data_IF_180034820200
#
_entry.id   IF_180034820200
#
_cell.length_a   1.000
_cell.length_b   1.000
_cell.length_c   1.000
_cell.angle_alpha   90.00
_cell.angle_beta   90.00
_cell.angle_gamma   90.00
#
_symmetry.space_group_name_H-M   'P 1'
#
loop_
_entity.id
_entity.type
_entity.pdbx_description
1 polymer ?
#
# COMPACT_ATOMS: atom_id res chain seq x y z
N UNK A 1 0.34 -12.21 -12.70
CA UNK A 1 1.38 -13.18 -12.90
C UNK A 1 1.83 -13.14 -11.78
N UNK A 2 2.37 -14.53 -11.43
CA UNK A 2 3.45 -14.88 -10.47
C UNK A 2 4.78 -14.48 -10.73
N UNK A 3 5.45 -14.61 -12.04
CA UNK A 3 6.43 -13.47 -12.27
C UNK A 3 6.87 -12.37 -11.83
N UNK A 4 5.20 -11.63 -11.72
CA UNK A 4 5.96 -9.89 -11.18
C UNK A 4 5.62 -9.77 -9.90
N UNK A 5 5.71 -10.82 -8.66
CA UNK A 5 5.73 -10.53 -7.41
C UNK A 5 6.82 -11.39 -7.01
N UNK A 6 7.29 -10.01 -5.85
CA UNK A 6 9.12 -9.94 -6.00
C UNK A 6 9.24 -11.46 -5.18
N UNK A 7 10.50 -12.12 -4.67
CA UNK A 7 10.90 -13.06 -4.23
C UNK A 7 10.39 -12.34 -2.83
N UNK A 8 11.50 -11.55 -2.33
CA UNK A 8 11.18 -11.03 -0.49
C UNK A 8 11.22 -10.21 -0.67
N UNK A 9 10.74 -9.61 0.30
CA UNK A 9 10.72 -7.98 1.04
C UNK A 9 12.03 -7.07 0.74
N UNK A 10 12.42 -5.79 0.67
CA UNK A 10 13.48 -4.97 0.86
C UNK A 10 13.36 -4.81 2.41
N UNK A 11 14.68 -4.77 2.77
CA UNK A 11 14.58 -5.20 4.13
C UNK A 11 15.37 -3.75 4.48
N UNK A 12 15.74 -2.58 3.34
CA UNK A 12 16.52 -1.38 3.35
C UNK A 12 15.58 -0.50 3.12
N UNK A 13 14.18 -0.18 3.02
CA UNK A 13 13.23 0.83 2.62
C UNK A 13 13.72 2.11 2.80
N UNK A 14 13.64 3.06 2.20
CA UNK A 14 13.69 4.34 1.52
C UNK A 14 12.60 5.10 2.05
N UNK A 15 11.67 4.84 2.08
CA UNK A 15 9.69 5.58 2.60
C UNK A 15 9.10 5.34 3.43
N UNK A 16 8.75 5.38 4.19
CA UNK A 16 7.90 5.45 5.09
C UNK A 16 6.11 4.88 4.54
N UNK A 17 6.70 6.11 3.93
CA UNK A 17 4.98 6.08 2.79
C UNK A 17 5.41 6.22 0.92
N UNK A 18 5.07 5.33 0.25
CA UNK A 18 4.96 5.38 -0.94
C UNK A 18 4.33 6.89 -1.55
N UNK A 19 5.90 7.48 -2.40
CA UNK A 19 5.70 8.71 -2.59
C UNK A 19 4.40 9.22 -3.91
N UNK A 20 3.77 8.08 -4.43
CA UNK A 20 2.56 8.03 -4.99
C UNK A 20 1.57 8.04 -4.30
N UNK A 21 0.43 9.24 -4.17
CA UNK A 21 -0.41 9.60 -3.79
C UNK A 21 -1.39 9.46 -4.70
N UNK A 22 -2.63 8.13 -4.47
CA UNK A 22 -3.94 8.22 -5.64
C UNK A 22 -4.20 9.34 -5.71
N UNK A 23 -5.12 10.15 -6.72
CA UNK A 23 -5.98 11.00 -7.68
C UNK A 23 -4.79 12.45 -7.30
N UNK A 24 -3.47 12.18 -7.14
CA UNK A 24 -2.93 13.23 -7.18
C UNK A 24 -1.92 13.18 -8.07
N UNK A 25 -2.30 14.08 -9.08
CA UNK A 25 -1.40 13.94 -10.78
C UNK A 25 0.02 13.71 -10.67
N UNK A 26 0.54 15.22 -10.13
CA UNK A 26 1.95 15.50 -9.87
C UNK A 26 2.51 14.23 -9.05
N UNK A 27 2.01 13.08 -8.62
CA UNK A 27 2.76 12.57 -7.90
C UNK A 27 2.47 10.98 -9.02
N UNK A 28 1.91 11.07 -10.10
CA UNK A 28 2.59 10.28 -11.35
C UNK A 28 3.88 10.11 -11.76
N UNK A 29 4.61 10.35 -11.43
CA UNK A 29 6.44 10.93 -12.20
C UNK A 29 6.65 9.25 -12.95
N UNK A 30 6.60 8.36 -12.80
CA UNK A 30 6.90 7.15 -13.24
C UNK A 30 6.76 7.04 -14.29
N UNK A 31 7.33 6.59 -15.33
CA UNK A 31 7.47 6.48 -17.25
C UNK A 31 7.53 4.75 -17.45
N UNK A 32 8.10 4.12 -16.33
CA UNK A 32 8.03 2.57 -17.03
C UNK A 32 7.98 2.14 -15.65
N UNK A 33 7.11 0.99 -15.87
CA UNK A 33 6.96 0.03 -14.68
C UNK A 33 8.13 -0.76 -13.90
N UNK A 34 9.25 -0.63 -14.26
CA UNK A 34 10.33 -1.08 -13.11
C UNK A 34 10.21 -0.10 -11.99
N UNK A 35 10.55 1.48 -12.98
CA UNK A 35 10.86 2.58 -11.60
C UNK A 35 9.66 2.69 -10.91
N UNK A 36 8.09 2.44 -11.31
CA UNK A 36 6.79 2.58 -10.48
C UNK A 36 6.60 1.55 -9.79
N UNK A 37 7.51 -0.14 -9.77
CA UNK A 37 7.85 -1.09 -8.78
C UNK A 37 8.35 -0.68 -7.99
N UNK A 38 9.73 -0.42 -8.14
CA UNK A 38 10.86 0.12 -7.28
C UNK A 38 10.27 1.08 -5.95
N UNK A 39 9.70 2.17 -6.35
CA UNK A 39 8.84 2.95 -5.24
C UNK A 39 8.14 2.33 -4.19
N UNK A 40 7.57 1.04 -4.83
CA UNK A 40 6.93 -0.07 -3.75
C UNK A 40 7.55 -0.99 -2.63
N UNK A 41 8.27 -1.33 -3.68
CA UNK A 41 9.51 -2.06 -3.12
C UNK A 41 10.22 -1.66 -2.12
N UNK A 42 10.95 -0.34 -2.40
CA UNK A 42 11.29 0.64 -1.17
C UNK A 42 10.69 1.82 -0.12
N UNK A 43 9.65 1.23 -0.02
CA UNK A 43 8.37 1.17 0.37
C UNK A 43 7.98 0.94 1.63
N UNK A 44 7.53 1.01 3.03
CA UNK A 44 6.92 0.32 3.81
C UNK A 44 5.49 0.26 3.51
N UNK A 45 5.03 1.32 3.20
CA UNK A 45 3.33 1.67 3.34
C UNK A 45 3.21 2.65 2.37
N UNK A 46 2.32 1.85 1.57
CA UNK A 46 1.57 2.79 0.07
C UNK A 46 -0.05 3.21 0.72
N UNK A 47 -0.58 3.99 0.31
CA UNK A 47 -1.75 4.67 0.49
C UNK A 47 -2.84 3.93 -0.63
N UNK A 48 -3.77 3.38 -0.58
CA UNK A 48 -4.80 3.31 -1.64
C UNK A 48 -6.27 3.28 -1.02
N UNK A 49 -7.23 3.63 -2.02
CA UNK A 49 -8.75 3.64 -1.65
C UNK A 49 -9.35 3.03 -2.68
N UNK A 50 -11.13 3.51 -2.85
CA UNK A 50 -11.75 3.30 -3.46
C UNK A 50 -12.03 4.31 -4.64
N UNK A 51 -11.95 4.00 -5.98
CA UNK A 51 -12.25 4.68 -6.95
C UNK A 51 -13.47 4.55 -7.53
N UNK A 52 -13.48 4.30 -8.84
CA UNK A 52 -14.48 3.90 -9.37
C UNK A 52 -15.61 2.59 -8.86
N UNK A 53 -14.61 1.58 -8.49
CA UNK A 53 -14.91 0.00 -8.08
C UNK A 53 -14.11 0.49 -6.73
N UNK A 54 -14.87 -1.08 -6.09
CA UNK A 54 -13.15 -1.61 -5.07
C UNK A 54 -12.31 -2.94 -5.16
N UNK A 55 -12.52 -2.97 -6.72
CA UNK A 55 -11.20 -3.77 -7.27
C UNK A 55 -10.40 -2.86 -8.28
N UNK A 56 -9.20 -2.79 -7.68
CA UNK A 56 -8.05 -2.02 -8.67
C UNK A 56 -7.27 -2.50 -8.40
N UNK A 57 -6.09 -2.83 -9.65
CA UNK A 57 -4.58 -3.35 -9.87
C UNK A 57 -3.99 -2.51 -9.10
N UNK A 58 -3.99 -1.28 -8.44
CA UNK A 58 -3.06 -1.09 -7.39
C UNK A 58 -3.20 -1.83 -6.41
N UNK A 59 -4.02 -2.13 -5.55
CA UNK A 59 -3.86 -3.20 -3.90
C UNK A 59 -3.22 -4.76 -4.41
N UNK A 60 -3.02 -4.69 -5.51
CA UNK A 60 -2.32 -6.20 -5.77
C UNK A 60 -1.26 -5.67 -6.54
N UNK A 61 -0.78 -4.31 -7.08
CA UNK A 61 0.36 -3.64 -7.14
C UNK A 61 1.51 -3.57 -5.94
N UNK A 62 0.72 -2.98 -4.99
CA UNK A 62 1.47 -2.71 -3.57
C UNK A 62 1.53 -4.26 -2.83
N UNK A 63 1.14 -4.78 -3.18
CA UNK A 63 0.99 -6.16 -2.34
C UNK A 63 1.97 -6.96 -3.03
N UNK A 64 1.99 -7.14 -4.59
CA UNK A 64 2.93 -8.09 -5.30
C UNK A 64 4.84 -7.72 -4.88
N UNK A 65 5.00 -5.75 -4.58
CA UNK A 65 6.32 -5.52 -4.06
C UNK A 65 6.53 -5.61 -2.92
N UNK A 66 5.84 -6.40 -1.84
CA UNK A 66 6.04 -6.58 -0.87
C UNK A 66 5.89 -5.29 0.05
N UNK A 67 4.80 -4.01 0.02
CA UNK A 67 4.56 -3.15 0.25
C UNK A 67 3.29 -3.18 1.15
N UNK A 68 2.93 -2.32 2.00
CA UNK A 68 1.63 -2.30 3.42
C UNK A 68 0.84 -1.77 2.32
N UNK A 69 -0.24 -2.04 1.56
CA UNK A 69 -1.52 -1.22 1.35
C UNK A 69 -1.88 -0.40 2.73
N UNK A 70 -2.32 0.89 2.98
CA UNK A 70 -3.30 1.60 3.90
C UNK A 70 -4.28 1.70 3.07
N UNK A 71 -5.30 1.50 3.24
CA UNK A 71 -6.51 0.93 2.43
C UNK A 71 -7.41 1.77 3.22
N UNK A 72 -7.88 2.92 2.92
CA UNK A 72 -8.50 4.01 3.54
C UNK A 72 -9.91 4.17 4.31
N UNK A 73 -10.50 3.23 3.37
CA UNK A 73 -11.96 2.98 3.10
C UNK A 73 -12.59 1.57 3.17
N UNK A 74 -11.05 0.27 3.77
CA UNK A 74 -11.70 -0.95 3.06
C UNK A 74 -12.83 -0.91 4.21
N UNK A 75 -12.89 -0.62 5.39
CA UNK A 75 -14.02 -1.04 6.37
C UNK A 75 -15.21 -0.71 5.52
N UNK A 76 -15.79 0.28 4.53
CA UNK A 76 -16.75 0.22 3.75
C UNK A 76 -17.23 -0.47 2.88
N UNK A 77 -15.82 -1.61 2.48
CA UNK A 77 -16.31 -2.83 1.62
C UNK A 77 -17.09 -3.87 1.78
N UNK A 78 -18.14 -4.13 0.82
CA UNK A 78 -19.07 -4.81 0.65
C UNK A 78 -18.68 -6.38 0.68
N UNK A 79 -19.18 -6.86 1.71
CA UNK A 79 -18.67 -8.31 2.37
C UNK A 79 -18.39 -9.20 1.06
N UNK A 80 -19.14 -9.33 -0.13
CA UNK A 80 -18.50 -10.10 -1.06
C UNK A 80 -17.78 -9.42 -2.07
N UNK A 81 -17.37 -8.72 -1.91
CA UNK A 81 -16.57 -7.63 -2.47
C UNK A 81 -15.13 -7.69 -2.16
N UNK A 82 -14.48 -7.98 -3.57
CA UNK A 82 -12.49 -8.00 -2.94
C UNK A 82 -11.98 -9.36 -2.06
N UNK A 83 -13.02 -10.24 -2.02
CA UNK A 83 -12.97 -11.80 -1.54
C UNK A 83 -11.44 -12.82 -1.33
N UNK A 84 -11.05 -12.40 -2.37
CA UNK A 84 -9.58 -13.07 -1.98
C UNK A 84 -8.62 -11.75 -1.51
N UNK A 85 -8.45 -10.34 -1.00
CA UNK A 85 -8.15 -9.74 -0.29
C UNK A 85 -7.90 -10.27 1.11
N UNK A 86 -6.86 -9.93 2.09
CA UNK A 86 -6.93 -10.58 3.36
C UNK A 86 -7.52 -9.06 4.50
N UNK A 87 -8.86 -8.78 4.23
CA UNK A 87 -9.54 -7.40 4.27
C UNK A 87 -9.29 -7.12 6.27
N UNK A 88 -9.31 -8.43 6.61
CA UNK A 88 -9.71 -8.15 8.17
C UNK A 88 -8.50 -7.55 8.45
N UNK A 89 -7.01 -8.25 8.15
CA UNK A 89 -5.62 -8.05 8.13
C UNK A 89 -5.73 -6.27 7.82
N UNK A 90 -6.06 -6.53 6.39
CA UNK A 90 -5.88 -5.12 5.89
C UNK A 90 -6.36 -3.88 6.88
N UNK A 91 -7.63 -4.15 7.44
CA UNK A 91 -8.50 -3.81 8.47
C UNK A 91 -7.58 -3.51 9.51
N UNK A 92 -7.01 -4.08 10.15
CA UNK A 92 -6.20 -4.37 11.46
C UNK A 92 -4.95 -3.51 11.35
N UNK A 93 -4.44 -3.42 10.13
CA UNK A 93 -3.30 -2.41 9.85
C UNK A 93 -3.51 -1.42 9.94
N UNK A 94 -4.95 -0.82 9.11
CA UNK A 94 -5.16 0.57 9.33
C UNK A 94 -5.24 1.21 10.66
N UNK A 95 -6.33 0.54 11.10
CA UNK A 95 -5.72 0.81 12.61
C UNK A 95 -4.78 1.20 13.32
N UNK A 96 -3.96 -0.07 13.40
CA UNK A 96 -2.41 0.15 14.22
C UNK A 96 -1.44 1.27 13.64
N UNK A 97 -2.02 1.84 12.34
CA UNK A 97 -0.93 2.62 11.41
C UNK A 97 -1.68 3.76 11.24
N UNK A 98 -2.69 3.97 11.54
CA UNK A 98 -4.23 5.39 11.21
C UNK A 98 -3.49 6.44 11.85
N UNK A 99 -1.86 6.52 12.44
CA UNK A 99 -1.26 7.71 13.41
C UNK A 99 -0.18 8.22 12.15
N UNK A 100 -0.06 7.49 11.35
CA UNK A 100 0.87 7.68 10.13
C UNK A 100 0.00 8.63 9.20
N UNK A 101 -1.59 8.36 9.02
CA UNK A 101 -2.06 8.99 7.99
C UNK A 101 -2.38 10.48 8.41
N UNK A 102 -1.95 10.81 9.66
CA UNK A 102 -2.22 12.25 10.08
C UNK A 102 -1.25 13.13 9.24
N UNK A 103 0.06 12.76 9.13
CA UNK A 103 0.67 13.48 8.69
C UNK A 103 0.66 13.13 6.94
N UNK A 104 -0.12 12.43 6.40
CA UNK A 104 -0.45 12.30 4.92
C UNK A 104 -2.59 12.63 4.85
N UNK A 105 -2.94 13.16 5.82
CA UNK A 105 -4.86 13.22 5.69
C UNK A 105 -4.28 13.37 3.95
N UNK A 106 -4.95 12.56 2.94
CA UNK A 106 -5.51 12.88 1.59
C UNK A 106 -7.13 13.79 2.17
N UNK A 107 -7.61 13.67 2.37
CA UNK A 107 -9.05 13.68 3.01
C UNK A 107 -9.30 15.56 2.80
N UNK A 108 -8.05 15.69 4.07
CA UNK A 108 -7.67 17.83 3.62
C UNK A 108 -6.85 18.37 2.75
N UNK A 109 -6.61 17.43 1.84
CA UNK A 109 -5.97 17.56 0.75
C UNK A 109 -7.47 18.15 -0.71
N UNK A 110 -8.34 17.56 -0.54
CA UNK A 110 -9.29 17.16 -0.98
C UNK A 110 -10.65 18.61 -0.72
N UNK A 111 -10.24 19.15 0.60
CA UNK A 111 -11.56 19.84 1.23
C UNK A 111 -10.86 21.24 1.55
N UNK A 112 -9.55 21.56 0.90
CA UNK A 112 -8.89 23.03 1.35
C UNK A 112 -8.34 23.01 0.05
N UNK A 113 -9.00 24.04 -0.66
CA UNK A 113 -8.13 24.89 -1.81
C UNK A 113 -7.53 26.08 -1.34
N UNK A 114 -6.43 26.17 -0.50
CA UNK A 114 -5.71 26.99 -0.16
C UNK A 114 -4.28 26.44 0.70
N UNK A 115 -3.04 26.56 -0.33
CA UNK A 115 -2.04 27.57 0.18
C UNK A 115 -1.14 27.19 1.64
N UNK A 116 -1.43 26.33 2.49
CA UNK A 116 -1.19 26.01 3.87
C UNK A 116 -0.06 24.73 4.46
N UNK A 117 -0.43 23.97 3.34
CA UNK A 117 -0.19 22.95 3.36
C UNK A 117 1.75 22.46 3.04
N UNK A 118 1.52 23.34 1.97
CA UNK A 118 2.92 23.20 1.20
C UNK A 118 4.14 24.04 2.28
N UNK A 119 3.58 24.69 3.32
CA UNK A 119 4.53 25.03 4.12
C UNK A 119 4.49 24.38 5.29
N UNK A 120 3.81 23.60 5.59
CA UNK A 120 4.13 22.72 6.85
C UNK A 120 4.92 21.35 6.16
N UNK A 121 4.68 21.09 4.93
CA UNK A 121 5.75 20.39 4.44
C UNK A 121 6.81 20.24 4.06
N UNK A 122 7.43 21.82 3.64
CA UNK A 122 8.63 22.25 3.70
C UNK A 122 9.45 22.83 4.98
N UNK A 123 8.49 22.34 6.02
CA UNK A 123 9.16 22.54 7.64
C UNK A 123 9.60 21.34 8.03
N UNK A 124 8.95 19.97 7.42
CA UNK A 124 9.41 18.76 7.81
C UNK A 124 10.44 18.12 6.48
N UNK A 125 11.29 19.30 5.54
CA UNK A 125 12.09 18.86 4.62
C UNK A 125 12.91 17.49 4.90
N UNK A 126 12.96 17.00 4.23
CA UNK A 126 13.94 15.40 3.52
C UNK A 126 15.19 15.35 4.95
N UNK A 127 15.58 15.89 5.61
CA UNK A 127 15.85 15.11 7.33
C UNK A 127 15.04 14.93 8.23
N UNK A 128 13.89 15.21 8.59
CA UNK A 128 12.91 14.64 9.24
C UNK A 128 12.45 13.19 8.43
N UNK A 129 12.37 12.67 7.41
CA UNK A 129 11.85 12.22 6.72
C UNK A 129 13.10 10.85 7.14
N UNK A 130 14.09 10.93 6.75
CA UNK A 130 15.37 9.95 7.36
C UNK A 130 14.79 9.58 8.61
N UNK A 131 15.24 10.56 9.44
CA UNK A 131 15.13 10.26 10.81
C UNK A 131 13.72 9.78 11.65
N UNK A 132 12.64 10.12 10.82
CA UNK A 132 11.26 9.78 11.13
C UNK A 132 10.83 8.47 10.52
N UNK A 133 11.48 7.29 9.16
CA UNK A 133 11.57 6.23 9.16
C UNK A 133 12.36 5.67 9.89
N UNK A 134 13.87 5.38 10.59
CA UNK A 134 14.83 5.17 11.46
C UNK A 134 14.05 5.21 12.66
N UNK A 135 13.56 5.85 13.01
CA UNK A 135 12.43 6.40 14.56
C UNK A 135 11.53 5.05 13.99
N UNK A 136 10.63 4.92 13.39
CA UNK A 136 9.57 4.52 12.83
C UNK A 136 10.00 2.23 13.23
N UNK A 137 10.68 2.35 12.08
CA UNK A 137 11.72 1.09 12.13
C UNK A 137 12.09 0.19 13.56
N UNK A 138 12.52 1.46 14.50
CA UNK A 138 13.04 1.23 15.85
C UNK A 138 12.19 0.64 16.47
N UNK A 139 10.82 1.48 16.19
CA UNK A 139 9.53 1.10 17.06
C UNK A 139 9.12 0.09 16.92
N UNK A 140 8.98 -0.27 15.54
CA UNK A 140 8.36 -1.03 14.86
C UNK A 140 8.80 -2.58 14.14
N UNK A 141 9.47 -3.08 14.83
CA UNK A 141 10.50 -4.18 14.22
C UNK A 141 9.68 -5.01 13.60
N UNK A 142 8.72 -5.45 14.21
CA UNK A 142 7.56 -6.47 13.98
C UNK A 142 6.76 -5.87 12.00
N UNK A 143 7.21 -4.98 11.87
CA UNK A 143 7.08 -4.45 10.45
C UNK A 143 7.62 -5.43 9.05
N UNK A 144 8.43 -5.78 9.46
CA UNK A 144 8.85 -6.34 8.50
C UNK A 144 8.59 -8.24 8.39
N UNK A 145 8.03 -8.41 9.65
CA UNK A 145 7.46 -9.67 9.72
C UNK A 145 5.47 -9.63 8.52
N UNK A 146 5.18 -8.27 9.19
CA UNK A 146 3.93 -8.02 8.32
C UNK A 146 3.75 -7.79 7.33
N UNK A 147 5.16 -7.30 6.39
CA UNK A 147 5.29 -7.33 5.30
C UNK A 147 5.12 -8.90 4.80
N UNK A 148 6.15 -9.90 4.89
CA UNK A 148 6.46 -10.81 4.97
C UNK A 148 5.17 -12.05 4.93
N UNK A 149 4.05 -11.52 6.07
CA UNK A 149 3.04 -12.31 5.82
C UNK A 149 2.30 -11.90 4.90
N UNK A 150 1.95 -10.59 4.36
CA UNK A 150 0.88 -9.96 3.22
C UNK A 150 1.93 -10.86 1.97
N UNK A 151 3.17 -10.63 1.84
CA UNK A 151 3.93 -11.11 1.14
C UNK A 151 3.65 -12.55 0.38
N UNK A 152 3.60 -13.39 1.60
CA UNK A 152 3.37 -14.64 1.60
C UNK A 152 1.86 -15.39 0.91
N UNK A 153 1.12 -14.28 1.61
CA UNK A 153 -0.20 -14.65 1.56
C UNK A 153 -0.49 -14.01 0.01
N UNK A 154 0.07 -13.10 -0.47
CA UNK A 154 -0.10 -12.55 -2.19
C UNK A 154 0.41 -13.73 -3.10
N UNK A 155 1.95 -14.32 -2.62
CA UNK A 155 2.13 -15.96 -3.56
C UNK A 155 1.10 -16.78 -3.79
N UNK A 156 0.64 -16.81 -2.00
CA UNK A 156 -0.24 -18.35 -2.22
C UNK A 156 -1.41 -18.23 -2.67
N UNK A 157 -2.39 -16.55 -2.53
CA UNK A 157 -3.88 -16.38 -3.02
C UNK A 157 -4.23 -15.57 -3.96
N UNK A 158 -3.04 -14.86 -4.77
CA UNK A 158 -3.56 -13.85 -5.37
C UNK A 158 -2.60 -13.97 -6.67
N UNK A 159 -2.49 -15.38 -7.02
CA UNK A 159 -1.30 -15.04 -8.06
C UNK A 159 -2.66 -15.97 -9.29
N UNK A 160 -2.54 -15.49 -10.82
CA UNK A 160 -3.30 -15.62 -11.26
C UNK A 160 -3.82 -17.36 -11.58
N UNK A 161 -2.62 -18.00 -11.98
CA UNK A 161 -2.60 -19.76 -11.32
C UNK A 161 -3.83 -20.11 -10.45
N UNK A 162 -3.48 -19.56 -9.01
CA UNK A 162 -4.24 -20.23 -7.90
C UNK A 162 -5.88 -18.98 -8.06
N UNK A 163 -5.88 -18.14 -8.93
CA UNK A 163 -7.44 -17.41 -8.81
C UNK A 163 -8.06 -18.44 -10.42
N UNK A 164 -7.44 -18.50 -11.18
CA UNK A 164 -7.52 -19.74 -12.27
C UNK A 164 -8.39 -21.07 -11.85
N UNK A 165 -7.45 -21.85 -10.81
CA UNK A 165 -7.45 -22.90 -10.08
C UNK A 165 -8.91 -23.00 -9.47
N UNK A 166 -8.79 -22.32 -8.59
CA UNK A 166 -10.73 -21.95 -7.93
C UNK A 166 -11.27 -21.66 -8.21
N UNK A 167 -11.74 -21.01 -9.29
CA UNK A 167 -12.54 -20.55 -10.66
C UNK A 167 -12.84 -22.11 -11.04
N UNK A 168 -12.37 -22.66 -11.73
CA UNK A 168 -12.58 -24.25 -12.09
C UNK A 168 -12.43 -25.11 -11.21
N UNK A 169 -12.50 -25.06 -9.95
CA UNK A 169 -13.02 -26.14 -8.66
C UNK A 169 -14.54 -25.55 -8.58
N UNK A 170 -14.96 -24.09 -8.67
CA UNK A 170 -16.04 -23.77 -8.49
C UNK A 170 -17.26 -24.46 -9.25
N UNK A 171 -16.80 -24.56 -10.84
CA UNK A 171 -17.89 -25.03 -11.80
C UNK A 171 -17.77 -26.40 -11.52
N UNK A 172 -16.73 -27.18 -10.55
CA UNK A 172 -17.07 -28.83 -10.81
C UNK A 172 -17.90 -29.45 -9.70
N UNK A 173 -18.58 -28.63 -8.40
CA UNK A 173 -19.47 -28.49 -7.62
C UNK A 173 -20.67 -28.47 -7.83
#
# INVERSE_FOLDING_TARGET
PKSKIVNEIDKNPKNLLAPLIPGKIGTYIYSDENSYYEMYKKSIFALTYKKAGWDSLRHYEILMNGCIPLFLDIQNCPPDTLTKLPKDKLIEILNEFSEILKFYNPLKIFKKKHLTFHRILSLFSLKSEKNGLEIFLKDNEAIFEIKNNLLDFTKKRLTTEVLAKNTLESFKG
#
